data_IF_373699739403
#
_entry.id   IF_373699739403
#
_cell.length_a   1.000
_cell.length_b   1.000
_cell.length_c   1.000
_cell.angle_alpha   90.00
_cell.angle_beta   90.00
_cell.angle_gamma   90.00
#
_symmetry.space_group_name_H-M   'P 1'
#
loop_
_entity.id
_entity.type
_entity.pdbx_description
1 polymer ?
#
# COMPACT_ATOMS: atom_id res chain seq x y z
N UNK A 1 -24.48 10.85 4.72
CA UNK A 1 -22.73 10.69 4.36
C UNK A 1 -22.35 12.60 5.06
N UNK A 2 -20.88 12.71 5.50
CA UNK A 2 -20.70 14.10 6.26
C UNK A 2 -20.03 14.67 4.65
N UNK A 3 -20.14 16.15 4.43
CA UNK A 3 -20.19 16.92 3.92
C UNK A 3 -19.42 18.29 4.69
N UNK A 4 -18.37 18.91 3.47
CA UNK A 4 -17.60 20.26 3.58
C UNK A 4 -17.79 21.12 2.37
N UNK A 5 -17.50 22.20 2.68
CA UNK A 5 -17.46 22.97 1.16
C UNK A 5 -16.16 23.18 1.12
N UNK A 6 -15.79 23.28 -0.56
CA UNK A 6 -14.03 23.23 -0.69
C UNK A 6 -14.05 23.22 -2.44
N UNK A 7 -12.93 23.38 -2.81
CA UNK A 7 -12.60 23.05 -4.12
C UNK A 7 -12.37 21.79 -4.49
N UNK A 8 -13.40 21.18 -5.42
CA UNK A 8 -13.17 19.61 -5.61
C UNK A 8 -11.67 19.48 -6.42
N UNK A 9 -10.73 18.38 -6.10
CA UNK A 9 -9.53 18.02 -6.41
C UNK A 9 -10.01 17.55 -8.19
N UNK A 10 -10.70 17.17 -8.79
CA UNK A 10 -10.89 16.99 -10.46
C UNK A 10 -11.78 18.07 -11.04
N UNK A 11 -12.33 18.85 -10.53
CA UNK A 11 -13.41 19.48 -11.56
C UNK A 11 -12.65 20.65 -11.04
N UNK A 12 -12.11 21.26 -10.13
CA UNK A 12 -11.51 22.63 -9.64
C UNK A 12 -12.47 24.00 -9.57
N UNK A 13 -13.78 22.91 -9.22
CA UNK A 13 -15.06 23.66 -8.90
C UNK A 13 -15.31 23.99 -6.99
N UNK A 14 -15.53 25.28 -6.60
CA UNK A 14 -16.11 25.13 -5.07
C UNK A 14 -17.37 24.38 -5.01
N UNK A 15 -17.69 23.89 -4.43
CA UNK A 15 -18.80 22.87 -4.37
C UNK A 15 -18.73 22.44 -3.01
N UNK A 16 -20.08 21.52 -2.40
CA UNK A 16 -20.02 20.56 -1.58
C UNK A 16 -19.37 19.31 -1.86
N UNK A 17 -18.38 19.13 -1.01
CA UNK A 17 -17.20 17.97 -0.85
C UNK A 17 -18.06 16.80 -0.18
N UNK A 18 -17.70 15.52 -0.51
CA UNK A 18 -18.56 14.07 0.17
C UNK A 18 -17.41 13.50 0.80
N UNK A 19 -17.45 13.11 1.55
CA UNK A 19 -16.63 11.91 2.37
C UNK A 19 -16.33 11.29 1.52
N UNK A 20 -15.21 10.70 0.62
CA UNK A 20 -14.81 9.59 0.16
C UNK A 20 -14.07 8.64 0.84
N UNK A 21 -14.08 7.18 0.81
CA UNK A 21 -13.08 6.30 1.18
C UNK A 21 -11.84 6.18 0.19
N UNK A 22 -10.73 6.08 1.17
CA UNK A 22 -9.27 5.72 0.41
C UNK A 22 -8.69 4.42 1.10
N UNK A 23 -8.48 3.14 0.70
CA UNK A 23 -9.09 2.41 -0.20
C UNK A 23 -10.58 2.49 -0.43
N UNK A 24 -12.08 2.11 -1.25
CA UNK A 24 -13.24 1.95 -1.34
C UNK A 24 -13.59 1.04 -0.39
N UNK A 25 -14.77 1.48 0.10
CA UNK A 25 -15.33 0.91 1.31
C UNK A 25 -15.40 -0.93 0.65
N UNK A 26 -15.92 -1.13 -0.07
CA UNK A 26 -15.91 -2.64 -0.71
C UNK A 26 -14.79 -3.36 -0.41
N UNK A 27 -13.65 -2.38 -0.50
CA UNK A 27 -12.63 -3.47 -0.10
C UNK A 27 -12.31 -3.69 1.88
N UNK A 28 -13.42 -3.44 2.23
CA UNK A 28 -13.27 -3.75 3.86
C UNK A 28 -12.87 -2.26 4.67
N UNK A 29 -12.72 -0.81 3.76
CA UNK A 29 -12.22 0.06 4.41
C UNK A 29 -14.00 0.79 4.83
N UNK A 30 -14.19 0.29 6.04
CA UNK A 30 -15.93 0.76 6.38
C UNK A 30 -15.56 1.44 7.73
N UNK A 31 -14.52 1.60 8.83
CA UNK A 31 -14.30 2.04 9.87
C UNK A 31 -14.99 1.27 11.29
N UNK A 32 -15.22 1.81 12.14
CA UNK A 32 -15.42 1.27 13.16
C UNK A 32 -14.99 0.42 14.13
N UNK A 33 -15.77 -0.79 14.23
CA UNK A 33 -15.49 -2.23 15.13
C UNK A 33 -14.07 -2.65 14.37
N UNK A 34 -13.87 -2.20 13.40
CA UNK A 34 -12.69 -3.45 12.73
C UNK A 34 -11.05 -2.52 12.40
N UNK A 35 -11.70 -1.06 12.57
CA UNK A 35 -10.15 -0.03 12.20
C UNK A 35 -9.90 0.32 13.74
N UNK A 36 -8.79 0.43 14.03
CA UNK A 36 -7.77 1.13 15.14
C UNK A 36 -6.64 1.66 14.76
N UNK A 37 -6.58 2.89 15.57
CA UNK A 37 -5.35 4.20 15.40
C UNK A 37 -4.62 4.00 16.73
N UNK A 38 -3.53 4.16 16.93
CA UNK A 38 -2.58 4.67 17.78
C UNK A 38 -1.48 3.64 18.20
N UNK A 39 -0.43 4.12 18.69
CA UNK A 39 0.81 3.47 18.47
C UNK A 39 1.35 1.72 19.00
N UNK A 40 1.75 1.36 17.69
CA UNK A 40 2.23 -0.15 17.78
C UNK A 40 2.64 -0.35 18.64
N UNK A 41 3.61 0.08 19.19
CA UNK A 41 4.56 -0.19 20.53
C UNK A 41 3.60 -0.71 22.24
N UNK A 42 2.67 0.51 21.83
CA UNK A 42 1.38 -0.03 22.95
C UNK A 42 0.80 -1.12 22.84
N UNK A 43 0.40 -1.02 21.16
CA UNK A 43 -0.36 -2.29 20.82
C UNK A 43 0.15 -3.98 21.44
N UNK A 44 1.23 -3.82 20.82
CA UNK A 44 2.50 -5.06 20.32
C UNK A 44 2.67 -5.19 21.97
N UNK A 45 3.03 -4.61 23.19
CA UNK A 45 3.22 -4.85 24.44
C UNK A 45 2.13 -4.89 25.31
N UNK A 46 0.53 -4.71 24.66
CA UNK A 46 -0.44 -5.21 25.42
C UNK A 46 -0.52 -6.60 25.75
N UNK A 47 -0.72 -6.71 27.56
CA UNK A 47 -1.19 -7.84 27.61
C UNK A 47 -2.29 -8.01 27.35
N UNK A 48 -3.12 -8.88 26.31
CA UNK A 48 -4.26 -9.57 26.03
C UNK A 48 -5.38 -10.09 27.08
N UNK A 49 -4.32 -11.12 28.06
CA UNK A 49 -5.65 -11.45 29.06
C UNK A 49 -6.65 -10.51 29.59
N UNK A 50 -5.99 -8.92 29.44
CA UNK A 50 -7.14 -7.82 30.18
C UNK A 50 -8.18 -7.39 28.58
N UNK A 51 -9.65 -7.22 29.70
CA UNK A 51 -10.78 -6.82 28.45
C UNK A 51 -10.10 -5.19 27.83
N UNK A 52 -10.60 -5.32 26.48
CA UNK A 52 -10.12 -3.74 26.19
C UNK A 52 -8.94 -3.81 25.20
N UNK A 53 -8.75 -2.39 24.57
CA UNK A 53 -7.53 -2.16 24.01
C UNK A 53 -7.31 -1.47 25.08
N UNK A 54 -5.55 -1.07 24.84
CA UNK A 54 -4.41 -0.25 25.33
C UNK A 54 -5.09 1.38 25.30
N UNK A 55 -5.00 2.13 26.14
CA UNK A 55 -5.76 3.59 26.15
C UNK A 55 -5.11 4.52 25.13
N UNK A 56 -4.28 3.96 24.26
CA UNK A 56 -3.36 5.03 23.36
C UNK A 56 -4.17 4.85 22.11
N UNK A 57 -4.91 3.51 22.07
CA UNK A 57 -5.33 2.82 20.81
C UNK A 57 -7.05 2.94 20.96
N UNK A 58 -7.42 3.71 20.07
CA UNK A 58 -8.66 3.96 19.54
C UNK A 58 -9.44 3.70 18.72
N UNK A 59 -10.40 3.75 18.51
CA UNK A 59 -11.50 2.75 16.99
C UNK A 59 -11.52 4.28 16.24
N UNK A 60 -11.08 3.78 15.07
CA UNK A 60 -11.46 5.21 14.24
C UNK A 60 -13.24 4.59 13.70
N UNK A 61 -13.97 5.80 13.74
CA UNK A 61 -15.10 5.43 13.68
C UNK A 61 -15.38 5.98 12.23
N UNK A 62 -14.56 5.96 11.42
CA UNK A 62 -14.47 6.12 9.54
C UNK A 62 -13.22 5.02 9.25
N UNK A 63 -13.40 4.08 8.05
CA UNK A 63 -12.17 3.93 7.53
C UNK A 63 -11.46 5.05 6.78
N UNK A 64 -10.21 4.89 6.81
CA UNK A 64 -9.23 5.93 5.31
C UNK A 64 -10.67 7.08 4.84
N UNK A 65 -10.32 7.99 4.87
CA UNK A 65 -11.04 9.11 4.30
C UNK A 65 -11.02 10.47 4.08
N UNK A 66 -11.30 11.24 3.22
CA UNK A 66 -10.86 12.80 2.13
C UNK A 66 -12.10 12.94 1.98
N UNK A 67 -12.30 14.15 2.35
CA UNK A 67 -12.91 15.66 1.28
C UNK A 67 -12.22 16.27 0.80
N UNK A 68 -12.27 15.23 -1.28
CA UNK A 68 -11.47 16.34 -2.03
C UNK A 68 -12.07 16.15 -3.51
N UNK A 69 -13.19 15.23 -3.12
CA UNK A 69 -14.13 15.42 -4.44
C UNK A 69 -15.17 15.85 -4.19
N UNK A 70 -15.98 16.75 -5.13
CA UNK A 70 -17.41 16.79 -5.41
C UNK A 70 -18.02 15.54 -5.23
N UNK A 71 -19.59 15.31 -5.25
CA UNK A 71 -20.40 14.39 -5.11
C UNK A 71 -20.44 14.06 -6.24
N UNK A 72 -20.95 14.97 -7.87
CA UNK A 72 -20.75 14.52 -8.94
C UNK A 72 -19.76 13.58 -9.27
N UNK A 73 -18.54 14.07 -8.80
CA UNK A 73 -17.13 13.75 -9.04
C UNK A 73 -17.06 12.22 -8.76
N UNK A 74 -17.05 12.23 -7.37
CA UNK A 74 -17.27 11.26 -6.76
C UNK A 74 -18.30 9.77 -7.06
N UNK A 75 -19.42 10.83 -7.51
CA UNK A 75 -20.08 9.51 -8.23
C UNK A 75 -20.04 8.77 -9.47
N UNK A 76 -19.41 9.99 -10.06
CA UNK A 76 -19.02 9.43 -11.66
C UNK A 76 -17.32 8.32 -11.63
N UNK A 77 -16.65 8.49 -10.19
CA UNK A 77 -15.33 7.99 -10.12
C UNK A 77 -15.93 6.43 -9.86
N UNK A 78 -16.55 6.52 -8.93
CA UNK A 78 -17.61 5.26 -8.28
C UNK A 78 -18.54 4.62 -9.24
N UNK A 79 -19.19 4.72 -10.28
CA UNK A 79 -19.49 3.84 -11.53
C UNK A 79 -18.56 3.38 -12.18
N UNK A 80 -17.38 4.67 -12.51
CA UNK A 80 -16.54 3.87 -13.83
C UNK A 80 -15.56 3.07 -13.50
N UNK A 81 -15.40 3.30 -12.35
CA UNK A 81 -14.03 2.58 -11.86
C UNK A 81 -14.01 1.25 -10.62
N UNK A 82 -14.41 1.84 -9.44
CA UNK A 82 -14.39 1.58 -8.03
C UNK A 82 -14.99 -0.35 -8.20
N UNK A 83 -15.53 -0.50 -9.27
CA UNK A 83 -15.99 -1.85 -9.04
C UNK A 83 -15.11 -3.03 -9.72
N UNK A 84 -14.35 -2.39 -10.26
CA UNK A 84 -13.39 -3.29 -10.69
C UNK A 84 -11.57 -3.62 -10.32
N UNK A 85 -11.74 -2.35 -9.39
CA UNK A 85 -10.69 -2.46 -8.48
C UNK A 85 -11.57 -3.30 -7.25
N UNK A 86 -12.48 -3.18 -6.71
CA UNK A 86 -13.28 -4.24 -5.61
C UNK A 86 -13.05 -5.46 -6.26
N UNK A 87 -13.09 -5.80 -7.00
CA UNK A 87 -13.29 -7.48 -7.58
C UNK A 87 -11.60 -7.53 -7.53
N UNK A 88 -10.84 -6.49 -8.27
CA UNK A 88 -9.23 -6.95 -7.90
C UNK A 88 -8.80 -7.15 -6.97
N UNK A 89 -9.04 -6.45 -6.13
CA UNK A 89 -8.83 -6.24 -4.45
C UNK A 89 -8.97 -7.41 -3.71
N UNK A 90 -10.28 -7.97 -3.96
CA UNK A 90 -11.02 -9.28 -3.09
C UNK A 90 -10.28 -10.77 -3.59
N UNK A 91 -9.97 -10.99 -4.99
CA UNK A 91 -9.49 -11.86 -5.87
C UNK A 91 -7.90 -11.97 -4.84
N UNK A 92 -7.59 -10.81 -5.29
CA UNK A 92 -6.05 -11.13 -4.42
C UNK A 92 -5.72 -11.06 -3.01
N UNK A 93 -6.63 -10.79 -1.80
CA UNK A 93 -7.06 -11.02 -0.78
C UNK A 93 -7.30 -12.19 -1.16
N UNK A 94 -8.10 -12.71 -1.88
CA UNK A 94 -8.74 -14.57 -1.19
C UNK A 94 -7.40 -15.17 -1.80
N UNK A 95 -6.85 -15.31 -3.06
CA UNK A 95 -5.47 -15.83 -3.47
C UNK A 95 -4.54 -15.53 -2.27
N UNK A 96 -4.26 -14.44 -1.96
CA UNK A 96 -3.05 -14.70 -0.98
C UNK A 96 -3.37 -15.21 0.37
N UNK A 97 -4.63 -15.40 1.32
CA UNK A 97 -4.82 -16.08 2.13
C UNK A 97 -5.21 -17.62 1.95
N UNK A 98 -5.26 -18.28 1.20
CA UNK A 98 -5.61 -19.55 0.61
C UNK A 98 -4.26 -20.23 0.64
N UNK A 99 -3.19 -18.91 0.24
CA UNK A 99 -1.69 -19.87 -0.46
C UNK A 99 -1.07 -20.06 1.18
N UNK A 100 -1.29 -21.33 1.17
CA UNK A 100 -0.46 -21.97 2.66
C UNK A 100 1.05 -22.39 2.10
N UNK A 101 1.86 -21.95 3.24
CA UNK A 101 3.57 -22.05 2.93
C UNK A 101 3.96 -21.09 2.33
N UNK A 102 3.22 -19.81 2.78
CA UNK A 102 4.29 -18.05 2.96
C UNK A 102 5.06 -18.35 3.68
N UNK A 103 6.42 -19.19 4.18
CA UNK A 103 7.50 -18.98 4.70
C UNK A 103 7.71 -17.73 5.26
N UNK A 104 7.53 -17.25 6.38
CA UNK A 104 7.87 -16.33 7.09
C UNK A 104 9.77 -16.36 6.63
N UNK A 105 10.37 -15.18 6.26
CA UNK A 105 11.77 -15.48 6.29
C UNK A 105 12.04 -15.58 4.67
N UNK A 106 11.31 -16.30 3.67
CA UNK A 106 11.97 -16.16 2.13
C UNK A 106 10.80 -15.06 1.86
N UNK A 107 11.59 -14.26 1.00
CA UNK A 107 11.10 -13.06 -0.41
C UNK A 107 10.41 -14.10 -1.07
N UNK A 108 9.06 -14.46 -0.56
CA UNK A 108 8.30 -15.35 -1.27
C UNK A 108 7.43 -14.39 -2.38
N UNK A 109 7.68 -14.95 -3.42
CA UNK A 109 6.67 -14.20 -4.83
C UNK A 109 6.00 -15.40 -5.04
N UNK A 110 5.18 -14.47 -5.20
CA UNK A 110 3.40 -15.27 -5.88
C UNK A 110 3.31 -15.11 -7.43
N UNK A 111 2.96 -15.70 -8.22
CA UNK A 111 1.91 -15.69 -9.48
C UNK A 111 0.45 -16.12 -9.27
N UNK A 112 -0.25 -15.16 -9.60
CA UNK A 112 -1.82 -15.13 -9.37
C UNK A 112 -2.12 -14.98 -11.32
N UNK A 113 -3.45 -15.67 -11.52
CA UNK A 113 -3.86 -15.26 -12.77
C UNK A 113 -5.67 -14.93 -12.30
N UNK A 114 -6.05 -14.10 -12.72
CA UNK A 114 -7.50 -13.67 -12.61
C UNK A 114 -7.93 -13.21 -14.05
N UNK A 115 -9.54 -13.74 -14.17
CA UNK A 115 -10.16 -13.42 -15.33
C UNK A 115 -10.62 -12.65 -15.26
N UNK A 116 -11.50 -11.80 -15.88
CA UNK A 116 -12.57 -11.14 -16.61
C UNK A 116 -12.19 -9.60 -15.62
N UNK A 117 -10.93 -8.99 -15.40
CA UNK A 117 -10.73 -7.70 -15.09
C UNK A 117 -10.17 -6.50 -16.44
N UNK A 118 -10.56 -5.92 -15.77
CA UNK A 118 -10.26 -4.45 -17.01
C UNK A 118 -9.48 -3.57 -16.25
N UNK A 119 -8.23 -3.95 -17.00
CA UNK A 119 -7.00 -3.37 -15.95
C UNK A 119 -6.65 -1.78 -16.09
N UNK A 120 -7.23 -0.94 -17.02
CA UNK A 120 -7.21 0.13 -17.08
C UNK A 120 -8.14 0.93 -16.28
N UNK A 121 -9.76 0.30 -16.11
CA UNK A 121 -10.76 0.44 -14.93
C UNK A 121 -9.87 0.35 -13.66
N UNK A 122 -9.23 -1.11 -13.11
CA UNK A 122 -8.65 -1.01 -12.05
C UNK A 122 -7.35 0.18 -11.76
N UNK A 123 -6.59 -0.06 -12.71
CA UNK A 123 -5.39 1.35 -12.56
C UNK A 123 -6.00 2.93 -12.33
N UNK A 124 -7.00 2.96 -13.06
CA UNK A 124 -7.44 4.06 -12.86
C UNK A 124 -8.31 4.58 -11.46
N UNK A 125 -8.75 3.69 -10.75
CA UNK A 125 -9.04 3.58 -9.62
C UNK A 125 -7.99 3.64 -8.59
N UNK A 126 -7.18 3.24 -8.65
CA UNK A 126 -5.61 2.96 -7.92
C UNK A 126 -5.12 4.97 -7.87
N UNK A 127 -5.13 5.17 -9.75
CA UNK A 127 -4.82 6.45 -9.49
C UNK A 127 -5.43 7.83 -9.01
N UNK A 128 -7.14 7.30 -9.01
CA UNK A 128 -7.43 8.03 -8.36
C UNK A 128 -7.86 8.32 -6.74
N UNK A 129 -7.30 6.52 -5.92
CA UNK A 129 -6.57 6.62 -4.53
C UNK A 129 -5.60 7.47 -4.55
N UNK A 130 -4.41 7.50 -5.76
CA UNK A 130 -3.08 8.19 -4.65
C UNK A 130 -3.84 9.73 -5.04
N UNK A 131 -5.01 10.26 -6.36
CA UNK A 131 -5.33 11.57 -6.61
C UNK A 131 -5.73 12.13 -5.16
N UNK A 132 -6.78 11.39 -4.34
CA UNK A 132 -7.07 12.12 -3.14
C UNK A 132 -6.28 12.25 -2.12
N UNK A 133 -5.36 10.82 -1.70
CA UNK A 133 -4.46 11.43 -0.89
C UNK A 133 -3.67 12.48 -1.17
N UNK A 134 -2.93 12.31 -2.61
CA UNK A 134 -2.29 13.96 -2.58
C UNK A 134 -2.73 15.15 -3.29
N UNK A 135 -3.90 15.28 -2.79
CA UNK A 135 -4.58 16.02 -3.03
C UNK A 135 -5.57 16.30 -2.08
N UNK A 136 -5.60 16.06 -0.69
CA UNK A 136 -5.77 16.30 1.02
C UNK A 136 -4.98 17.91 1.13
N UNK A 137 -6.24 18.64 1.83
CA UNK A 137 -5.66 19.87 2.14
C UNK A 137 -3.89 20.20 2.59
N UNK A 138 -3.30 19.32 2.97
CA UNK A 138 -2.26 19.36 3.77
C UNK A 138 -1.49 18.73 3.05
N UNK A 139 -1.46 17.97 2.28
CA UNK A 139 -0.25 17.13 1.17
C UNK A 139 -0.60 17.80 -0.36
N UNK A 140 -1.23 18.83 -1.00
CA UNK A 140 -1.30 18.73 -1.90
C UNK A 140 0.05 18.82 -2.70
N UNK A 141 -0.07 17.63 -3.94
CA UNK A 141 0.88 17.73 -5.07
C UNK A 141 -0.02 18.22 -6.07
N UNK A 142 0.16 19.75 -6.50
CA UNK A 142 -0.41 19.88 -7.81
C UNK A 142 0.08 19.81 -9.08
N UNK A 143 1.46 19.46 -8.85
CA UNK A 143 2.05 19.13 -10.13
C UNK A 143 1.94 17.65 -10.16
N UNK A 144 1.65 16.63 -9.59
CA UNK A 144 1.04 15.17 -9.54
C UNK A 144 -0.46 15.59 -10.44
N UNK A 145 -1.32 16.06 -9.66
CA UNK A 145 -2.47 16.07 -9.50
C UNK A 145 -3.15 16.55 -11.05
N UNK A 146 -2.24 17.93 -11.76
CA UNK A 146 -2.98 17.96 -12.43
C UNK A 146 -2.20 17.23 -14.22
N UNK A 147 -0.97 16.55 -13.74
CA UNK A 147 -0.48 15.62 -14.62
C UNK A 147 -1.79 14.48 -14.56
N UNK A 148 -2.00 13.92 -13.86
CA UNK A 148 -3.52 12.76 -14.08
C UNK A 148 -4.64 12.82 -13.95
N UNK A 149 -4.99 14.39 -14.28
CA UNK A 149 -6.43 15.04 -13.99
C UNK A 149 -7.23 14.24 -15.06
N UNK A 150 -7.21 14.14 -16.59
CA UNK A 150 -7.79 14.07 -17.23
C UNK A 150 -7.43 12.73 -18.03
N UNK A 151 -6.55 11.74 -17.84
CA UNK A 151 -6.23 10.42 -17.64
C UNK A 151 -7.55 10.12 -16.27
N UNK A 152 -7.88 10.49 -15.51
CA UNK A 152 -8.94 10.25 -14.50
C UNK A 152 -10.35 10.76 -14.80
N UNK A 153 -10.29 11.57 -15.36
CA UNK A 153 -11.95 12.26 -15.59
C UNK A 153 -11.85 11.57 -16.84
N UNK A 154 -11.57 11.35 -17.68
CA UNK A 154 -11.91 10.40 -19.49
C UNK A 154 -11.93 8.70 -19.03
N UNK A 155 -12.94 7.89 -18.87
CA UNK A 155 -13.05 6.76 -18.83
C UNK A 155 -12.27 5.58 -19.54
N UNK A 156 -11.88 6.11 -20.80
CA UNK A 156 -11.35 5.49 -21.73
C UNK A 156 -9.75 5.93 -22.20
N UNK A 157 -9.16 7.04 -21.54
CA UNK A 157 -7.89 7.26 -21.62
C UNK A 157 -6.81 7.11 -21.00
N UNK A 158 -6.04 6.38 -21.98
CA UNK A 158 -4.84 5.63 -21.28
C UNK A 158 -3.79 6.45 -21.65
N UNK A 159 -3.71 7.14 -21.34
CA UNK A 159 -2.70 7.91 -22.09
C UNK A 159 -1.89 8.64 -20.07
N UNK A 160 -1.35 7.95 -19.57
CA UNK A 160 -1.24 7.68 -18.18
C UNK A 160 0.33 8.23 -18.48
N UNK A 161 1.20 9.01 -17.44
CA UNK A 161 1.97 10.30 -17.53
C UNK A 161 3.61 9.42 -16.80
N UNK A 162 3.88 7.94 -17.66
CA UNK A 162 4.94 6.44 -17.19
C UNK A 162 5.91 7.37 -17.53
N UNK A 163 6.38 8.57 -18.20
CA UNK A 163 7.69 8.79 -17.96
C UNK A 163 7.93 9.83 -16.66
N UNK A 164 7.09 9.99 -15.62
CA UNK A 164 6.69 10.95 -14.77
C UNK A 164 6.73 10.16 -13.47
N UNK A 165 5.98 9.15 -13.75
CA UNK A 165 5.12 8.20 -12.49
C UNK A 165 5.13 6.87 -12.74
N UNK A 166 5.86 5.96 -11.71
CA UNK A 166 5.58 4.71 -11.99
C UNK A 166 4.72 4.37 -10.79
N UNK A 167 3.70 2.99 -10.90
CA UNK A 167 3.02 2.43 -9.59
C UNK A 167 3.54 1.38 -9.57
N UNK A 168 3.86 0.53 -8.73
CA UNK A 168 3.95 -0.79 -8.42
C UNK A 168 3.58 -1.32 -6.98
N UNK A 169 2.91 -2.64 -7.46
CA UNK A 169 2.63 -3.45 -6.53
C UNK A 169 3.07 -4.27 -6.06
N UNK A 170 2.82 -4.99 -4.38
CA UNK A 170 3.62 -6.02 -4.00
C UNK A 170 2.20 -6.52 -3.06
N UNK A 171 2.59 -8.00 -3.15
CA UNK A 171 1.74 -8.51 -1.96
C UNK A 171 2.49 -8.56 -0.24
N UNK A 172 1.11 -7.60 0.86
CA UNK A 172 1.56 -7.90 2.00
C UNK A 172 0.70 -8.43 2.92
N UNK A 173 1.78 -9.34 4.09
CA UNK A 173 0.70 -10.07 4.91
C UNK A 173 0.69 -8.95 6.31
N UNK A 174 0.04 -8.72 6.72
CA UNK A 174 -0.12 -7.83 7.69
C UNK A 174 0.38 -8.99 8.84
N UNK A 175 0.82 -8.54 10.15
CA UNK A 175 1.84 -8.83 11.29
C UNK A 175 0.12 -9.88 12.06
N UNK A 176 1.23 -11.17 12.36
CA UNK A 176 0.53 -12.23 13.12
C UNK A 176 -0.76 -12.53 12.50
N UNK A 177 -1.06 -13.27 11.29
CA UNK A 177 -2.25 -13.41 11.06
C UNK A 177 -2.48 -15.09 12.03
N UNK A 178 -1.40 -15.25 12.67
CA UNK A 178 -1.74 -16.62 13.73
C UNK A 178 -1.82 -16.39 14.49
N UNK A 179 -1.26 -15.21 15.75
CA UNK A 179 -1.77 -14.78 17.10
C UNK A 179 -2.95 -14.10 17.28
N UNK A 180 -3.35 -13.43 15.94
CA UNK A 180 -4.32 -12.37 15.40
C UNK A 180 -6.16 -13.99 16.26
N UNK A 181 -5.72 -14.94 15.29
CA UNK A 181 -7.15 -15.59 15.15
C UNK A 181 -7.44 -16.10 16.56
N UNK A 182 -6.23 -16.09 17.73
CA UNK A 182 -6.48 -16.54 18.60
C UNK A 182 -6.93 -16.00 19.72
N UNK A 183 -6.74 -14.44 19.26
CA UNK A 183 -7.28 -13.37 20.70
C UNK A 183 -8.12 -12.65 19.99
N UNK A 184 -9.02 -12.56 19.00
CA UNK A 184 -10.21 -12.12 18.54
C UNK A 184 -10.18 -10.29 18.25
N UNK A 185 -8.67 -10.28 17.80
CA UNK A 185 -8.70 -9.07 17.37
C UNK A 185 -8.75 -8.53 16.12
N UNK A 186 -9.42 -6.88 15.70
CA UNK A 186 -9.55 -6.96 14.88
C UNK A 186 -7.85 -6.72 13.07
N UNK A 187 -8.49 -6.88 12.05
CA UNK A 187 -7.40 -7.04 11.15
C UNK A 187 -7.03 -5.33 10.63
N UNK A 188 -7.16 -4.24 11.03
CA UNK A 188 -7.15 -2.80 10.54
C UNK A 188 -6.63 -2.01 11.89
N UNK A 189 -5.34 -2.08 11.78
CA UNK A 189 -4.78 -0.95 12.43
C UNK A 189 -4.42 0.36 11.46
N UNK A 190 -4.86 1.42 12.37
CA UNK A 190 -4.35 2.56 10.93
C UNK A 190 -3.44 3.68 12.14
N UNK A 191 -2.67 3.55 12.14
CA UNK A 191 -1.77 4.22 12.69
C UNK A 191 -0.59 5.24 11.68
N UNK A 192 -0.47 6.79 12.05
CA UNK A 192 0.51 7.46 11.91
C UNK A 192 1.31 7.11 12.85
N UNK A 193 1.90 5.82 12.95
CA UNK A 193 3.17 5.48 12.41
C UNK A 193 3.76 4.03 11.79
N UNK A 194 2.92 2.95 12.41
CA UNK A 194 3.73 1.69 12.47
C UNK A 194 1.93 0.72 12.25
N UNK A 195 1.67 0.39 11.30
CA UNK A 195 0.32 -0.24 11.32
C UNK A 195 -0.19 -1.46 9.98
N UNK A 196 -0.52 -2.33 10.01
CA UNK A 196 -1.47 -3.20 9.17
C UNK A 196 -2.14 -2.89 7.97
N UNK A 197 -2.80 -1.49 8.02
CA UNK A 197 -3.23 -0.38 6.78
C UNK A 197 -1.90 0.53 7.01
N UNK A 198 -0.85 0.89 5.92
CA UNK A 198 -0.44 1.95 5.47
C UNK A 198 -0.60 2.93 4.49
N UNK A 199 -1.18 4.48 4.80
CA UNK A 199 -1.64 5.24 3.96
C UNK A 199 -0.81 6.47 3.78
N UNK A 200 -0.12 6.73 3.00
CA UNK A 200 0.35 8.11 2.71
C UNK A 200 0.95 8.81 1.73
N UNK A 201 0.55 10.30 1.73
CA UNK A 201 0.89 11.10 0.77
C UNK A 201 2.26 10.95 0.17
N UNK A 202 3.03 11.82 -0.65
CA UNK A 202 3.78 12.26 -1.33
C UNK A 202 4.83 12.24 0.02
N UNK A 203 6.04 12.20 0.04
CA UNK A 203 7.30 12.15 0.78
C UNK A 203 8.47 11.90 0.11
N UNK A 204 9.52 12.98 0.58
CA UNK A 204 10.90 12.18 -0.07
C UNK A 204 11.77 12.02 0.94
N UNK A 205 12.93 10.83 0.54
CA UNK A 205 13.24 10.13 1.20
C UNK A 205 14.76 10.59 0.50
N UNK A 206 16.07 11.34 1.76
CA UNK A 206 17.09 11.19 1.50
C UNK A 206 18.10 10.00 1.62
N UNK A 207 18.69 9.23 1.21
CA UNK A 207 19.31 7.80 1.69
C UNK A 207 20.78 8.36 1.80
N UNK A 208 20.86 7.14 2.55
CA UNK A 208 22.89 7.01 2.66
C UNK A 208 23.31 6.54 1.61
N UNK A 209 24.58 7.47 0.89
CA UNK A 209 24.93 7.05 -0.45
C UNK A 209 24.29 8.04 -1.39
N UNK A 210 23.73 9.24 -1.20
CA UNK A 210 23.40 10.77 -2.10
C UNK A 210 21.72 9.56 -3.17
N UNK A 211 21.42 8.90 -2.34
CA UNK A 211 20.09 8.09 -3.34
C UNK A 211 18.67 9.06 -2.80
N UNK A 212 18.19 9.51 -3.49
CA UNK A 212 16.97 10.31 -3.35
C UNK A 212 15.98 9.66 -3.64
N UNK A 213 14.52 9.54 -2.98
CA UNK A 213 13.04 9.02 -3.62
C UNK A 213 12.05 9.57 -3.16
N UNK A 214 11.00 9.70 -4.17
CA UNK A 214 10.21 10.75 -3.76
C UNK A 214 8.74 9.50 -4.46
N UNK A 215 7.81 9.66 -2.96
CA UNK A 215 6.84 8.14 -3.48
C UNK A 215 5.58 8.69 -2.56
N UNK A 216 4.23 8.18 -2.65
CA UNK A 216 3.42 8.16 -1.89
C UNK A 216 2.99 6.24 -2.10
N UNK A 217 2.38 5.99 -0.69
CA UNK A 217 1.66 4.31 -0.36
C UNK A 217 0.63 4.19 -0.29
N UNK A 218 0.04 3.19 -0.52
CA UNK A 218 -1.04 2.94 0.11
C UNK A 218 -1.16 0.99 0.24
N UNK A 219 -0.97 0.60 1.02
CA UNK A 219 -0.89 -0.83 1.67
C UNK A 219 -2.46 -1.07 2.26
N UNK A 220 -2.75 -2.02 1.86
CA UNK A 220 -4.30 -1.81 2.19
C UNK A 220 -4.83 -3.40 1.93
N UNK A 221 -5.45 -4.57 2.52
CA UNK A 221 -5.98 -6.02 2.66
C UNK A 221 -5.61 -6.48 1.73
N UNK A 222 -3.94 -6.51 2.04
CA UNK A 222 -2.85 -7.45 1.70
C UNK A 222 -2.03 -7.31 -0.04
N UNK A 223 -2.73 -5.76 -0.11
CA UNK A 223 -1.92 -5.38 -1.59
C UNK A 223 -1.48 -4.08 -1.21
N UNK A 224 -0.59 -3.84 -1.48
CA UNK A 224 0.97 -3.07 -1.59
C UNK A 224 0.81 -2.13 -3.24
N UNK A 225 0.87 -0.36 -2.78
CA UNK A 225 0.66 0.05 -3.90
C UNK A 225 1.58 1.30 -3.68
N UNK A 226 2.56 1.10 -4.39
CA UNK A 226 4.00 2.35 -4.58
C UNK A 226 3.74 3.59 -5.30
N UNK A 227 3.70 4.49 -5.49
CA UNK A 227 3.28 5.69 -6.70
C UNK A 227 4.74 6.44 -5.86
N UNK A 228 5.86 6.21 -7.43
CA UNK A 228 7.03 7.18 -7.39
C UNK A 228 6.71 8.46 -8.21
N UNK A 229 7.29 9.02 -8.13
CA UNK A 229 7.82 10.42 -8.80
C UNK A 229 9.40 10.59 -9.14
N UNK A 230 9.48 9.85 -10.78
CA UNK A 230 10.40 9.36 -11.26
C UNK A 230 11.56 10.80 -11.16
N UNK A 231 10.61 11.96 -11.63
CA UNK A 231 11.27 13.26 -12.16
C UNK A 231 12.53 13.72 -10.83
N UNK A 232 11.93 13.42 -9.33
CA UNK A 232 12.36 14.03 -8.60
C UNK A 232 12.94 12.45 -7.75
N UNK A 233 13.11 11.59 -8.14
CA UNK A 233 13.74 10.35 -7.77
C UNK A 233 14.82 10.00 -8.47
N UNK A 234 16.38 9.90 -7.44
CA UNK A 234 17.41 8.89 -8.51
C UNK A 234 17.87 7.26 -8.13
N UNK A 235 16.83 7.76 -7.01
CA UNK A 235 17.05 5.82 -6.02
C UNK A 235 15.45 5.18 -7.03
N UNK A 236 16.28 3.84 -7.80
CA UNK A 236 15.20 3.10 -8.07
C UNK A 236 14.93 1.68 -7.38
N UNK A 237 13.18 1.50 -7.58
CA UNK A 237 12.82 0.28 -6.97
C UNK A 237 12.45 -0.33 -8.25
N UNK A 238 12.93 -1.86 -7.99
CA UNK A 238 13.26 -2.74 -9.57
C UNK A 238 12.72 -4.07 -8.83
N UNK A 239 12.21 -3.97 -7.43
CA UNK A 239 11.57 -5.05 -6.73
C UNK A 239 9.65 -4.99 -7.49
N UNK A 240 8.65 -5.96 -7.17
CA UNK A 240 7.47 -5.73 -7.06
C UNK A 240 6.89 -6.27 -8.53
N UNK A 241 5.79 -5.75 -8.61
CA UNK A 241 5.08 -5.80 -9.89
C UNK A 241 4.38 -4.09 -10.69
N UNK A 242 5.17 -4.09 -11.82
CA UNK A 242 5.05 -2.77 -12.08
C UNK A 242 3.60 -2.65 -13.47
N UNK A 243 2.76 -1.74 -12.89
CA UNK A 243 1.77 -1.63 -13.56
C UNK A 243 1.36 -0.58 -14.65
N UNK A 244 2.59 -0.46 -14.95
CA UNK A 244 2.66 0.48 -16.02
C UNK A 244 1.53 -0.38 -17.67
N UNK A 245 1.73 -1.79 -17.94
CA UNK A 245 0.67 -2.49 -18.44
C UNK A 245 -0.81 -2.67 -18.15
N UNK A 246 -1.16 -1.94 -17.06
CA UNK A 246 -2.80 -2.11 -16.32
C UNK A 246 -2.77 -0.16 -17.00
N UNK A 247 -1.96 0.92 -16.67
CA UNK A 247 -1.90 1.84 -16.83
C UNK A 247 -2.14 2.66 -18.35
N UNK A 248 -2.14 1.82 -19.15
CA UNK A 248 -2.20 2.02 -20.61
C UNK A 248 -2.35 1.21 -21.50
N UNK A 249 -3.71 0.12 -20.89
CA UNK A 249 -4.26 -0.70 -21.33
C UNK A 249 -5.31 -0.49 -22.09
N UNK A 250 -5.79 -0.89 -22.69
CA UNK A 250 -6.99 -0.62 -23.68
C UNK A 250 -8.13 -0.96 -22.55
N UNK A 251 -9.27 -0.62 -23.14
CA UNK A 251 -10.44 -0.34 -21.46
C UNK A 251 -11.02 -1.69 -22.16
N UNK A 252 -11.20 -2.91 -22.07
CA UNK A 252 -11.30 -4.08 -21.79
C UNK A 252 -11.26 -5.58 -20.83
N UNK A 253 -11.99 -5.63 -20.31
CA UNK A 253 -11.87 -6.86 -19.43
C UNK A 253 -11.00 -7.81 -20.16
N UNK A 254 -10.01 -8.79 -19.70
CA UNK A 254 -9.74 -9.87 -19.88
C UNK A 254 -9.17 -10.36 -19.00
N UNK A 255 -7.89 -11.40 -19.02
CA UNK A 255 -7.18 -12.58 -18.24
C UNK A 255 -6.05 -11.26 -17.63
N UNK A 256 -5.81 -11.30 -16.69
CA UNK A 256 -4.21 -10.93 -16.17
C UNK A 256 -3.32 -11.83 -15.70
N UNK A 257 -1.96 -11.86 -15.52
CA UNK A 257 -1.53 -12.20 -15.33
C UNK A 257 -0.24 -11.91 -14.30
N UNK A 258 -0.33 -11.55 -12.69
CA UNK A 258 0.49 -10.89 -11.67
C UNK A 258 1.40 -11.49 -11.71
N UNK A 259 2.53 -12.02 -12.19
CA UNK A 259 3.79 -12.63 -12.42
C UNK A 259 4.97 -12.50 -11.29
N UNK A 260 5.17 -13.61 -10.58
CA UNK A 260 5.98 -13.04 -9.60
C UNK A 260 6.59 -12.01 -8.44
N UNK A 261 4.90 -11.80 -7.99
CA UNK A 261 5.03 -10.29 -7.10
C UNK A 261 5.53 -10.74 -5.71
N UNK A 262 6.28 -10.01 -5.55
CA UNK A 262 7.12 -10.15 -4.08
C UNK A 262 5.70 -9.87 -3.17
N UNK A 263 6.37 -11.16 -1.90
CA UNK A 263 5.38 -10.86 -0.57
C UNK A 263 6.27 -9.93 0.31
N UNK A 264 6.09 -8.34 1.13
CA UNK A 264 6.97 -8.13 1.88
C UNK A 264 6.07 -8.01 3.38
N UNK A 265 6.53 -8.17 4.25
CA UNK A 265 5.76 -7.95 5.63
C UNK A 265 6.51 -7.20 6.60
N UNK A 266 6.22 -6.61 7.42
CA UNK A 266 6.67 -5.16 8.58
C UNK A 266 7.29 -6.54 9.16
N UNK A 267 7.03 -7.75 9.74
CA UNK A 267 8.16 -8.39 10.48
C UNK A 267 8.87 -9.24 9.51
N UNK A 268 9.28 -9.50 8.56
CA UNK A 268 10.80 -10.27 7.75
C UNK A 268 11.28 -9.19 7.28
N UNK A 269 10.76 -7.86 7.11
CA UNK A 269 11.44 -6.70 6.81
C UNK A 269 12.81 -6.42 7.73
N UNK A 270 11.96 -6.22 8.93
CA UNK A 270 12.08 -5.46 10.61
C UNK A 270 13.43 -6.54 10.95
N UNK A 271 13.05 -7.90 10.38
CA UNK A 271 14.03 -8.62 11.09
C UNK A 271 14.95 -8.88 10.05
N UNK A 272 14.94 -8.84 8.92
CA UNK A 272 16.20 -8.82 7.48
C UNK A 272 17.08 -7.62 7.93
N UNK A 273 16.56 -6.07 8.79
CA UNK A 273 17.53 -5.24 8.72
C UNK A 273 17.91 -5.27 9.94
N UNK A 274 17.61 -6.18 11.07
CA UNK A 274 18.05 -6.65 12.45
C UNK A 274 18.78 -7.35 12.20
N UNK A 275 19.21 -8.29 11.50
CA UNK A 275 20.26 -9.22 11.01
C UNK A 275 21.37 -9.05 10.01
N UNK A 276 21.09 -7.86 9.46
CA UNK A 276 21.90 -7.41 8.86
C UNK A 276 22.68 -5.87 9.49
N UNK A 277 22.17 -5.73 10.37
CA UNK A 277 22.85 -4.49 11.57
C UNK A 277 22.21 -3.28 10.32
N UNK A 278 21.31 -3.23 9.88
CA UNK A 278 21.35 -2.29 8.75
C UNK A 278 20.06 -1.27 9.68
N UNK A 279 20.51 0.25 9.50
CA UNK A 279 19.94 1.39 10.43
C UNK A 279 18.52 1.16 9.66
N UNK A 280 17.36 0.99 10.73
CA UNK A 280 16.11 1.49 10.79
C UNK A 280 15.39 2.83 10.50
N UNK A 281 15.14 3.37 9.84
CA UNK A 281 14.58 4.76 9.99
C UNK A 281 13.04 4.92 10.33
N UNK A 282 12.20 3.85 10.13
CA UNK A 282 11.25 3.89 10.45
C UNK A 282 10.42 2.02 10.55
N UNK A 283 9.44 1.46 11.56
CA UNK A 283 8.86 0.15 11.41
C UNK A 283 8.18 0.01 10.84
N UNK A 284 7.37 -0.61 9.55
CA UNK A 284 6.08 -0.82 9.26
C UNK A 284 5.57 0.12 8.16
N UNK A 285 5.98 1.07 7.79
CA UNK A 285 5.91 2.06 6.73
C UNK A 285 7.25 1.35 5.07
N UNK A 286 6.76 1.78 4.43
CA UNK A 286 8.24 1.98 3.40
C UNK A 286 8.54 0.80 2.94
N UNK A 287 7.62 -0.63 3.07
CA UNK A 287 7.97 -1.71 2.61
C UNK A 287 8.71 -2.12 1.64
N UNK A 288 8.21 -1.85 0.85
CA UNK A 288 8.80 -1.81 -0.71
C UNK A 288 10.07 -1.37 -1.06
N UNK A 289 10.27 0.33 -0.37
CA UNK A 289 11.43 0.69 -0.21
C UNK A 289 12.90 0.07 0.60
N UNK A 290 12.06 -0.28 2.08
CA UNK A 290 12.80 -1.15 2.59
C UNK A 290 13.72 -2.27 2.33
N UNK A 291 12.65 -3.10 1.57
CA UNK A 291 13.21 -4.36 0.79
C UNK A 291 13.96 -3.94 -0.34
N UNK A 292 13.82 -3.17 -1.15
CA UNK A 292 14.75 -2.54 -1.92
C UNK A 292 16.51 -2.46 -1.71
N UNK A 293 16.40 -1.33 -0.46
CA UNK A 293 17.38 -0.91 -0.04
C UNK A 293 18.06 -2.45 0.86
N UNK A 294 17.59 -3.58 1.20
CA UNK A 294 17.72 -4.76 1.66
C UNK A 294 18.36 -5.65 0.71
N UNK A 295 18.11 -5.75 -0.50
CA UNK A 295 18.16 -6.45 -1.70
C UNK A 295 19.44 -5.93 -2.13
N UNK A 296 19.43 -4.11 -2.28
CA UNK A 296 20.38 -4.12 -2.81
C UNK A 296 21.82 -4.13 -1.50
N UNK A 297 21.43 -3.98 -0.57
CA UNK A 297 22.66 -4.38 0.31
C UNK A 297 23.39 -5.43 0.20
N UNK A 298 22.40 -6.68 -0.15
CA UNK A 298 22.69 -8.30 0.33
C UNK A 298 23.23 -8.43 -1.68
N UNK A 299 23.24 -7.38 -2.57
CA UNK A 299 24.08 -7.59 -3.78
C UNK A 299 25.64 -6.94 -3.54
N UNK A 300 26.10 -5.70 -2.45
CA UNK A 300 27.25 -6.13 -2.33
C UNK A 300 27.91 -6.59 -1.43
N UNK A 301 27.66 -7.66 -1.02
CA UNK A 301 27.97 -8.87 0.33
C UNK A 301 28.72 -9.83 -0.60
N UNK A 302 29.86 -10.66 -0.31
CA UNK A 302 30.49 -11.75 -1.05
C UNK A 302 30.33 -12.94 -0.58
N UNK A 303 30.71 -13.89 -1.19
CA UNK A 303 30.42 -15.32 -1.08
C UNK A 303 29.92 -15.45 0.56
N UNK A 304 31.60 -15.19 1.09
CA UNK A 304 31.34 -16.07 2.32
C UNK A 304 30.88 -14.99 3.53
N UNK A 305 30.16 -13.44 3.45
CA UNK A 305 29.35 -13.10 4.28
C UNK A 305 27.97 -13.22 3.76
N UNK A 306 27.73 -13.53 2.63
CA UNK A 306 26.28 -14.02 2.39
C UNK A 306 26.27 -15.69 2.46
N UNK A 307 27.30 -16.34 3.07
CA UNK A 307 27.15 -17.27 3.63
C UNK A 307 26.28 -17.49 4.99
N UNK A 308 27.37 -16.62 6.12
CA UNK A 308 27.20 -16.03 7.11
C UNK A 308 25.76 -15.86 7.38
N UNK A 309 25.14 -15.02 6.50
CA UNK A 309 23.44 -14.34 6.42
C UNK A 309 22.74 -15.60 6.63
N UNK A 310 22.83 -16.06 5.69
CA UNK A 310 21.95 -17.58 5.43
C UNK A 310 22.04 -18.33 6.67
N UNK A 311 23.08 -18.53 7.07
CA UNK A 311 23.07 -19.17 8.80
C UNK A 311 22.65 -18.05 9.62
N UNK A 312 22.99 -16.86 9.69
CA UNK A 312 22.41 -16.25 11.16
C UNK A 312 20.41 -16.41 10.89
N UNK A 313 20.25 -15.98 9.74
CA UNK A 313 18.75 -16.50 9.31
C UNK A 313 18.32 -17.79 9.41
N UNK A 314 19.10 -18.66 9.19
CA UNK A 314 18.33 -20.32 10.05
C UNK A 314 18.49 -20.28 11.60
N UNK A 315 19.13 -19.44 11.50
CA UNK A 315 19.23 -19.50 13.17
C UNK A 315 18.09 -19.00 14.04
N UNK A 316 17.85 -17.78 13.09
CA UNK A 316 16.56 -17.13 13.94
C UNK A 316 15.69 -17.71 13.70
N UNK A 317 15.24 -18.15 12.37
CA UNK A 317 14.04 -19.41 12.05
C UNK A 317 13.83 -20.33 13.17
N UNK A 318 15.19 -20.69 13.69
CA UNK A 318 14.96 -22.08 14.67
C UNK A 318 14.32 -21.33 16.06
N UNK A 319 14.32 -20.35 16.16
CA UNK A 319 14.50 -19.56 17.91
C UNK A 319 12.65 -18.97 17.48
N UNK A 320 12.29 -18.91 16.52
CA UNK A 320 11.03 -17.99 15.95
C UNK A 320 9.87 -19.41 16.26
N UNK A 321 10.17 -20.67 16.02
CA UNK A 321 8.92 -21.59 15.95
C UNK A 321 9.51 -22.51 17.62
#
# INVERSE_FOLDING_TARGET
>A
MATKNGKCILCQEEKILNLEHVPPQGVGNKGGKHTITGNLEAFQSWDFSKNGLPRDIKRQPKGNAYFTLCIECNSKLGGEYVKHYVDFAIDNKAFLYRTKHIRNFNQSRLTHSIKGINPLRVSKEIVAMFFSINGSEDDKDDEFLDSVRDYIKEPKNSSFPKDRYKIIMNYYYPVSTHLIKEINIANDMVANDRTHNYIRPFVQHDLQGGGKIKYSEIQYEGIGLTLIDLKNSNFEINIGFDLEKFLTSSDKPKKIHLYNVPVITPTSTSMMEKVLDFPVEDVGADLLLRDQRIINYIKTLNAIERKNLRKKLDNLRLQAI
#
